data_IF_218600040897
#
_entry.id   IF_218600040897
#
_cell.length_a   1.000
_cell.length_b   1.000
_cell.length_c   1.000
_cell.angle_alpha   90.00
_cell.angle_beta   90.00
_cell.angle_gamma   90.00
#
_symmetry.space_group_name_H-M   'P 1'
#
loop_
_entity.id
_entity.type
_entity.pdbx_description
1 polymer ?
#
# COMPACT_ATOMS: atom_id res chain seq x y z
N UNK A 1 3.14 47.96 0.00
CA UNK A 1 2.09 47.10 -0.07
C UNK A 1 1.29 47.33 -1.25
N UNK A 2 0.96 46.34 -1.93
CA UNK A 2 0.51 46.05 -3.25
C UNK A 2 -1.10 46.85 -3.11
N UNK A 3 -1.44 47.33 -4.59
CA UNK A 3 -2.35 47.85 -4.09
C UNK A 3 -3.37 46.89 -4.38
N UNK A 4 -4.82 47.12 -4.12
CA UNK A 4 -5.73 46.43 -4.12
C UNK A 4 -7.21 46.91 -4.93
N UNK A 5 -7.12 45.23 -5.84
CA UNK A 5 -8.47 45.91 -6.59
C UNK A 5 -9.75 45.15 -6.28
N UNK A 6 -10.84 45.78 -7.01
CA UNK A 6 -12.27 45.41 -6.45
C UNK A 6 -12.74 44.39 -7.05
N UNK A 7 -13.16 43.04 -7.31
CA UNK A 7 -13.64 41.97 -7.76
C UNK A 7 -14.98 41.85 -6.87
N UNK A 8 -16.40 41.85 -8.29
CA UNK A 8 -17.37 41.87 -7.62
C UNK A 8 -17.81 40.63 -7.39
N UNK A 9 -18.46 40.35 -6.44
CA UNK A 9 -19.16 38.63 -6.19
C UNK A 9 -20.66 39.23 -6.47
N UNK A 10 -21.63 38.17 -6.35
CA UNK A 10 -22.68 37.85 -5.62
C UNK A 10 -22.85 37.58 -4.39
N UNK A 11 -23.81 38.21 -3.23
CA UNK A 11 -24.00 38.81 -1.88
C UNK A 11 -23.59 37.23 -1.70
N UNK A 12 -24.33 35.77 -1.70
CA UNK A 12 -24.38 35.05 -1.37
C UNK A 12 -22.97 33.84 -1.64
N UNK A 13 -22.40 34.40 -2.58
CA UNK A 13 -20.97 34.31 -2.45
C UNK A 13 -20.10 34.55 -2.38
N UNK A 14 -20.16 35.36 -1.76
CA UNK A 14 -19.11 36.69 -0.90
C UNK A 14 -19.30 36.19 0.53
N UNK A 15 -20.07 35.90 0.84
CA UNK A 15 -20.75 35.58 2.49
C UNK A 15 -19.95 34.01 2.49
N UNK A 16 -20.07 32.95 1.43
CA UNK A 16 -19.49 31.69 1.86
C UNK A 16 -17.90 31.75 1.27
N UNK A 17 -17.72 32.88 0.84
CA UNK A 17 -16.09 32.82 0.63
C UNK A 17 -15.47 33.51 1.99
N UNK A 18 -16.27 34.61 2.89
CA UNK A 18 -15.60 34.67 3.78
C UNK A 18 -15.83 34.38 4.87
N UNK A 19 -16.74 33.04 5.06
CA UNK A 19 -16.91 32.63 6.43
C UNK A 19 -15.83 30.99 5.77
N UNK A 20 -15.38 31.07 4.68
CA UNK A 20 -14.64 29.95 4.48
C UNK A 20 -13.06 30.73 5.04
N UNK A 21 -12.82 31.88 4.32
CA UNK A 21 -11.83 32.65 4.60
C UNK A 21 -10.90 32.63 6.14
N UNK A 22 -12.33 33.16 6.59
CA UNK A 22 -12.30 33.23 8.21
C UNK A 22 -12.04 31.97 8.69
N UNK A 23 -12.59 31.27 8.39
CA UNK A 23 -12.37 29.56 9.17
C UNK A 23 -10.91 29.19 9.19
N UNK A 24 -10.16 29.75 7.79
CA UNK A 24 -8.40 28.71 7.42
C UNK A 24 -7.66 29.28 7.16
N UNK A 25 -7.74 30.48 7.13
CA UNK A 25 -6.57 31.68 6.91
C UNK A 25 -7.05 33.02 7.49
N UNK A 26 -5.58 33.50 7.57
CA UNK A 26 -5.68 34.77 8.18
C UNK A 26 -6.15 36.06 7.47
N UNK A 27 -5.99 35.93 5.78
CA UNK A 27 -6.42 37.04 4.97
C UNK A 27 -7.41 36.60 4.21
N UNK A 28 -8.55 37.32 2.86
CA UNK A 28 -8.79 36.92 1.83
C UNK A 28 -7.69 36.46 0.60
N UNK A 29 -6.83 37.71 0.95
CA UNK A 29 -5.62 37.55 0.02
C UNK A 29 -4.97 36.08 -0.23
N UNK A 30 -4.60 35.78 1.30
CA UNK A 30 -3.78 34.06 1.29
C UNK A 30 -4.81 33.20 1.02
N UNK A 31 -6.11 33.49 1.19
CA UNK A 31 -6.79 32.95 1.02
C UNK A 31 -7.06 32.07 -0.71
N UNK A 32 -7.28 33.05 -1.58
CA UNK A 32 -7.75 33.40 -2.78
C UNK A 32 -6.53 32.40 -3.42
N UNK A 33 -5.43 33.23 -2.97
CA UNK A 33 -3.83 32.54 -3.50
C UNK A 33 -3.57 31.00 -3.23
N UNK A 34 -3.90 30.31 -1.90
CA UNK A 34 -4.09 28.95 -2.04
C UNK A 34 -4.86 28.50 -2.70
N UNK A 35 -6.19 29.29 -2.64
CA UNK A 35 -7.37 27.69 -3.60
C UNK A 35 -7.12 27.96 -5.12
N UNK A 36 -6.37 29.04 -5.63
CA UNK A 36 -5.71 28.82 -6.79
C UNK A 36 -4.64 28.06 -7.02
N UNK A 37 -3.30 28.21 -6.19
CA UNK A 37 -2.33 27.68 -6.03
C UNK A 37 -3.08 26.04 -6.05
N UNK A 38 -3.76 25.88 -5.03
CA UNK A 38 -4.38 24.34 -5.02
C UNK A 38 -4.72 23.82 -6.12
N UNK A 39 -5.35 24.51 -7.07
CA UNK A 39 -5.81 23.95 -8.05
C UNK A 39 -4.72 24.44 -9.53
N UNK A 40 -4.27 24.86 -9.43
CA UNK A 40 -2.58 24.97 -10.20
C UNK A 40 -1.79 23.76 -10.05
N UNK A 41 -1.38 23.48 -9.13
CA UNK A 41 -0.37 22.49 -8.55
C UNK A 41 -0.85 21.46 -8.40
N UNK A 42 -1.92 20.73 -8.26
CA UNK A 42 -2.67 19.76 -8.29
C UNK A 42 -2.84 18.69 -9.68
N UNK A 43 -3.36 20.30 -10.36
CA UNK A 43 -4.05 19.93 -12.05
C UNK A 43 -5.16 19.49 -11.74
N UNK A 44 -5.98 19.67 -11.02
CA UNK A 44 -7.25 19.39 -10.32
C UNK A 44 -8.16 20.78 -11.15
N UNK A 45 -9.37 20.26 -12.14
CA UNK A 45 -10.21 21.12 -12.69
C UNK A 45 -11.13 21.77 -11.26
N UNK A 46 -11.40 23.02 -11.28
CA UNK A 46 -12.58 23.54 -10.15
C UNK A 46 -13.74 22.81 -10.79
N UNK A 47 -13.92 22.31 -11.53
CA UNK A 47 -15.41 21.81 -12.17
C UNK A 47 -15.38 20.46 -12.16
N UNK A 48 -14.35 20.00 -11.60
CA UNK A 48 -14.55 18.32 -11.08
C UNK A 48 -14.65 18.59 -9.71
N UNK A 49 -15.79 17.13 -9.83
CA UNK A 49 -16.37 17.38 -8.38
C UNK A 49 -15.78 16.11 -7.47
N UNK A 50 -14.94 16.15 -6.55
CA UNK A 50 -13.78 15.74 -5.97
C UNK A 50 -15.19 14.83 -5.19
N UNK A 51 -14.97 13.25 -5.06
CA UNK A 51 -16.34 13.09 -3.74
C UNK A 51 -15.14 12.70 -2.75
N UNK A 52 -15.69 13.39 -1.49
CA UNK A 52 -15.10 13.56 -0.39
C UNK A 52 -14.31 12.79 0.18
N UNK A 53 -14.32 11.18 -0.48
CA UNK A 53 -13.37 9.80 -0.12
C UNK A 53 -11.88 9.80 -1.30
N UNK A 54 -12.16 10.91 -2.15
CA UNK A 54 -10.48 10.93 -2.97
C UNK A 54 -10.38 9.63 -3.78
N UNK A 55 -11.82 8.43 -3.72
CA UNK A 55 -11.65 7.02 -4.13
C UNK A 55 -11.49 7.46 -5.85
N UNK A 56 -12.61 8.74 -6.71
CA UNK A 56 -12.47 8.57 -7.98
C UNK A 56 -11.05 8.72 -8.30
N UNK A 57 -10.22 9.81 -7.79
CA UNK A 57 -8.69 10.45 -7.66
C UNK A 57 -7.91 8.88 -7.79
N UNK A 58 -8.00 7.87 -6.67
CA UNK A 58 -7.20 6.76 -6.37
C UNK A 58 -7.85 6.01 -7.76
N UNK A 59 -9.22 5.49 -7.98
CA UNK A 59 -9.08 4.86 -9.11
C UNK A 59 -8.94 5.11 -10.43
N UNK A 60 -8.99 6.72 -10.72
CA UNK A 60 -8.41 6.88 -11.90
C UNK A 60 -6.82 6.36 -12.04
N UNK A 61 -5.72 6.98 -10.96
CA UNK A 61 -4.59 6.90 -10.56
C UNK A 61 -4.18 5.45 -11.26
N UNK A 62 -4.86 4.16 -9.86
CA UNK A 62 -4.61 3.03 -10.05
C UNK A 62 -4.85 2.62 -11.60
N UNK A 63 -6.02 2.84 -12.23
CA UNK A 63 -5.91 2.46 -13.98
C UNK A 63 -5.02 2.84 -14.56
N UNK A 64 -4.73 4.03 -14.35
CA UNK A 64 -3.23 4.73 -15.08
C UNK A 64 -1.88 4.04 -15.01
N UNK A 65 -1.61 3.95 -14.13
CA UNK A 65 -0.30 2.94 -13.56
C UNK A 65 -0.73 1.32 -13.72
N UNK A 66 -1.86 0.49 -13.70
CA UNK A 66 -2.05 -0.72 -14.38
C UNK A 66 -1.50 -0.51 -15.92
N UNK A 67 -1.61 0.76 -16.78
CA UNK A 67 -2.00 0.24 -18.09
C UNK A 67 -0.40 0.86 -18.65
N UNK A 68 0.44 1.70 -17.17
CA UNK A 68 1.89 1.83 -17.79
C UNK A 68 2.14 0.24 -17.27
N UNK A 69 1.87 -0.24 -16.19
CA UNK A 69 2.41 -1.74 -15.84
C UNK A 69 2.37 -2.47 -17.11
N UNK A 70 1.39 -2.32 -17.71
CA UNK A 70 0.85 -3.31 -18.94
C UNK A 70 1.98 -2.86 -20.28
N UNK A 71 2.08 -1.81 -20.42
CA UNK A 71 3.09 -1.33 -21.22
C UNK A 71 4.40 -1.58 -21.10
N UNK A 72 5.16 -1.27 -20.18
CA UNK A 72 6.18 -1.83 -19.47
C UNK A 72 6.01 -3.47 -19.95
N UNK A 73 5.23 -4.36 -19.42
CA UNK A 73 5.54 -5.81 -19.63
C UNK A 73 5.10 -5.97 -20.93
N UNK A 74 4.56 -5.60 -22.06
CA UNK A 74 4.49 -5.39 -23.05
C UNK A 74 6.08 -5.41 -24.02
N UNK A 75 6.56 -4.28 -24.11
CA UNK A 75 8.08 -3.73 -24.00
C UNK A 75 8.80 -5.02 -23.46
N UNK A 76 8.89 -5.64 -22.09
CA UNK A 76 9.54 -6.44 -22.10
C UNK A 76 9.43 -7.55 -22.67
N UNK A 77 8.51 -8.30 -23.19
CA UNK A 77 7.54 -9.31 -23.96
C UNK A 77 8.04 -9.38 -25.41
N UNK A 78 8.31 -8.09 -25.76
CA UNK A 78 8.62 -7.87 -27.58
C UNK A 78 10.11 -7.68 -27.74
N UNK A 79 10.33 -6.80 -26.79
CA UNK A 79 11.63 -6.05 -27.70
C UNK A 79 12.82 -6.81 -26.42
N UNK A 80 12.55 -6.53 -25.17
CA UNK A 80 14.23 -6.86 -24.18
C UNK A 80 14.34 -8.42 -23.94
N UNK A 81 12.99 -9.35 -23.85
CA UNK A 81 13.19 -10.68 -23.66
C UNK A 81 14.02 -11.38 -25.08
N UNK A 82 12.97 -11.13 -26.45
CA UNK A 82 13.82 -11.88 -27.21
C UNK A 82 15.55 -11.14 -27.68
N UNK A 83 15.65 -10.10 -27.69
CA UNK A 83 17.31 -9.77 -27.77
C UNK A 83 18.11 -9.91 -26.74
N UNK A 84 17.57 -10.27 -25.13
CA UNK A 84 18.25 -10.93 -24.47
C UNK A 84 18.58 -12.45 -24.84
N UNK A 85 17.55 -13.07 -24.89
CA UNK A 85 17.63 -14.37 -25.49
C UNK A 85 18.79 -14.88 -26.79
N UNK A 86 18.39 -13.84 -27.90
CA UNK A 86 19.00 -13.98 -28.89
C UNK A 86 20.43 -13.72 -28.48
N UNK A 87 20.74 -12.49 -28.03
CA UNK A 87 22.19 -12.36 -27.16
C UNK A 87 22.60 -13.71 -26.33
N UNK A 88 22.28 -14.08 -25.45
CA UNK A 88 22.27 -15.58 -25.08
C UNK A 88 22.94 -16.57 -26.00
N UNK A 89 21.94 -16.32 -26.94
CA UNK A 89 22.38 -17.44 -28.39
C UNK A 89 23.26 -17.24 -28.80
N UNK A 90 24.08 -16.18 -29.31
CA UNK A 90 24.92 -15.44 -30.29
C UNK A 90 26.20 -15.94 -29.33
N UNK A 91 25.98 -15.29 -28.04
CA UNK A 91 27.04 -15.50 -27.00
C UNK A 91 27.97 -16.73 -26.62
N UNK A 92 26.87 -17.88 -27.14
CA UNK A 92 27.17 -19.62 -26.06
C UNK A 92 26.92 -19.24 -24.71
N UNK A 93 26.77 -18.38 -24.10
CA UNK A 93 26.96 -18.19 -22.74
C UNK A 93 25.81 -19.22 -22.07
N UNK A 94 26.91 -20.43 -21.80
CA UNK A 94 26.37 -21.80 -21.36
C UNK A 94 25.63 -20.70 -19.99
N UNK A 95 23.73 -21.32 -19.51
CA UNK A 95 23.11 -20.78 -18.83
C UNK A 95 24.12 -21.00 -17.80
N UNK A 96 24.73 -20.52 -16.68
CA UNK A 96 24.83 -20.33 -15.28
C UNK A 96 23.87 -21.71 -15.19
N UNK A 97 25.03 -22.88 -14.89
CA UNK A 97 24.10 -23.76 -14.77
C UNK A 97 23.32 -23.81 -13.14
N UNK A 98 21.96 -24.05 -13.40
CA UNK A 98 21.13 -23.48 -12.02
C UNK A 98 21.95 -24.36 -11.17
N UNK A 99 23.09 -24.48 -10.37
CA UNK A 99 23.32 -25.05 -9.17
C UNK A 99 22.28 -25.62 -8.39
N UNK A 100 22.24 -26.33 -8.43
CA UNK A 100 20.69 -27.07 -7.16
C UNK A 100 20.86 -26.29 -5.71
N UNK A 101 20.26 -25.24 -5.35
CA UNK A 101 20.32 -24.77 -3.93
C UNK A 101 20.50 -25.83 -2.83
N UNK A 102 21.58 -26.02 -2.53
CA UNK A 102 21.98 -27.02 -1.07
C UNK A 102 20.67 -26.24 -0.26
N UNK A 103 19.77 -26.36 -0.05
CA UNK A 103 19.24 -26.55 1.27
C UNK A 103 19.49 -27.38 1.73
N UNK A 104 20.28 -26.74 3.04
CA UNK A 104 20.24 -27.80 3.94
C UNK A 104 19.15 -28.09 5.12
N UNK A 105 18.51 -29.48 4.76
CA UNK A 105 17.47 -30.19 5.32
C UNK A 105 17.80 -30.01 7.07
N UNK A 106 17.42 -28.55 7.26
CA UNK A 106 17.11 -28.45 9.00
C UNK A 106 16.12 -29.47 9.30
N UNK A 107 16.84 -30.86 9.79
CA UNK A 107 15.60 -31.78 10.26
C UNK A 107 15.30 -30.67 11.41
N UNK A 108 13.98 -30.84 11.30
CA UNK A 108 12.80 -30.80 12.44
C UNK A 108 12.87 -32.17 13.24
N UNK A 109 13.68 -31.61 14.42
CA UNK A 109 13.56 -32.76 15.13
C UNK A 109 12.14 -33.08 15.63
N UNK A 110 10.98 -33.66 15.09
CA UNK A 110 9.58 -33.86 15.70
C UNK A 110 9.54 -33.89 16.87
N UNK A 111 9.57 -33.84 18.22
CA UNK A 111 9.55 -33.62 19.45
C UNK A 111 8.20 -34.40 19.09
N UNK A 112 8.60 -35.69 19.42
CA UNK A 112 7.32 -37.25 19.20
C UNK A 112 7.03 -37.00 20.85
N UNK A 113 5.27 -36.48 20.55
CA UNK A 113 4.45 -36.42 21.39
C UNK A 113 4.55 -37.21 23.24
N UNK A 114 4.97 -36.63 24.49
CA UNK A 114 5.28 -37.29 25.22
C UNK A 114 3.94 -37.83 25.74
N UNK A 115 3.57 -38.94 25.03
CA UNK A 115 2.29 -40.18 25.88
C UNK A 115 2.70 -40.28 27.34
N UNK A 116 2.06 -39.01 28.22
CA UNK A 116 1.90 -39.56 29.29
C UNK A 116 0.82 -40.65 30.06
N UNK A 117 1.59 -41.89 30.11
CA UNK A 117 0.52 -42.98 30.50
C UNK A 117 0.59 -42.85 32.69
N UNK A 118 -1.04 -42.85 32.81
CA UNK A 118 -1.04 -42.78 34.02
C UNK A 118 -1.21 -44.42 34.38
N UNK A 119 -0.83 -44.18 35.75
CA UNK A 119 -0.30 -45.22 36.42
C UNK A 119 -1.60 -46.11 37.49
N UNK A 120 -2.49 -46.63 36.96
CA UNK A 120 -3.52 -47.27 37.67
C UNK A 120 -3.08 -47.90 38.97
N UNK A 121 -3.01 -47.56 40.13
CA UNK A 121 -2.67 -47.62 41.43
C UNK A 121 -4.22 -49.25 41.60
N UNK A 122 -4.00 -50.55 41.28
CA UNK A 122 -5.06 -51.07 42.17
C UNK A 122 -4.52 -51.76 43.08
N UNK A 123 -4.60 -51.52 43.88
CA UNK A 123 -5.08 -52.23 45.03
C UNK A 123 -3.64 -53.57 45.81
N UNK A 124 -3.17 -53.05 46.62
CA UNK A 124 -2.67 -53.62 48.02
C UNK A 124 -3.03 -53.61 48.98
N UNK A 125 -4.04 -54.28 49.55
CA UNK A 125 -4.90 -54.38 50.89
C UNK A 125 -3.66 -54.94 51.71
N UNK A 126 -3.90 -54.64 52.77
CA UNK A 126 -3.65 -55.29 54.13
C UNK A 126 -3.68 -54.39 55.32
N UNK A 127 -4.96 -54.12 56.12
CA UNK A 127 -4.84 -54.87 57.92
C UNK A 127 -4.05 -53.69 58.58
N UNK A 128 -4.83 -53.18 59.64
CA UNK A 128 -4.43 -53.11 60.75
C UNK A 128 -4.23 -51.43 61.40
N UNK A 129 -4.53 -50.49 62.21
CA UNK A 129 -5.18 -51.20 63.33
C UNK A 129 -5.15 -49.73 64.68
N UNK A 130 -5.96 -50.08 65.43
CA UNK A 130 -5.81 -49.04 66.73
C UNK A 130 -6.02 -47.49 66.60
N UNK A 131 -6.99 -47.18 66.89
CA UNK A 131 -7.22 -46.17 67.97
C UNK A 131 -6.30 -45.41 68.88
N UNK A 132 -6.20 -44.31 68.93
CA UNK A 132 -6.56 -43.21 70.05
C UNK A 132 -7.58 -41.57 69.86
#
# INVERSE_FOLDING_TARGET
>A
MDAFITIRFKRKTAKRFQEFSKKHFKTHTETMETILDFFFYNEISPKEKLDPTGRTIEAKLLKRINAVIAIMRDVEKTQTKPTVAMIQSLFETEQPNKKPLIVEKKYAEERKEVHFREIESTRFTTKGRAKR
#
